data_IF_165499386777
#
_entry.id   IF_165499386777
#
_cell.length_a   1.000
_cell.length_b   1.000
_cell.length_c   1.000
_cell.angle_alpha   90.00
_cell.angle_beta   90.00
_cell.angle_gamma   90.00
#
_symmetry.space_group_name_H-M   'P 1'
#
loop_
_entity.id
_entity.type
_entity.pdbx_description
1 polymer ?
#
# COMPACT_ATOMS: atom_id res chain seq x y z
N UNK A 1 -10.91 -21.82 28.35
CA UNK A 1 -11.62 -20.05 27.90
C UNK A 1 -11.17 -18.84 28.25
N UNK A 2 -10.42 -17.75 27.58
CA UNK A 2 -9.54 -17.18 27.89
C UNK A 2 -10.51 -15.96 27.41
N UNK A 3 -11.12 -14.99 28.23
CA UNK A 3 -11.82 -13.89 27.86
C UNK A 3 -11.06 -12.86 27.28
N UNK A 4 -10.48 -12.78 25.81
CA UNK A 4 -10.30 -11.28 25.20
C UNK A 4 -11.48 -10.32 25.14
N UNK A 5 -11.63 -9.50 26.22
CA UNK A 5 -12.81 -8.67 25.54
C UNK A 5 -12.55 -7.67 26.32
N UNK A 6 -11.79 -6.65 25.32
CA UNK A 6 -11.59 -4.91 25.51
C UNK A 6 -10.21 -4.71 25.49
N UNK A 7 -9.68 -4.77 24.81
CA UNK A 7 -8.47 -4.60 24.29
C UNK A 7 -7.86 -3.43 23.84
N UNK A 8 -8.47 -2.70 22.57
CA UNK A 8 -8.26 -1.63 21.80
C UNK A 8 -9.46 -0.71 21.66
N UNK A 9 -9.20 0.44 22.20
CA UNK A 9 -10.48 1.35 21.86
C UNK A 9 -11.21 1.72 20.23
N UNK A 10 -12.02 2.51 19.96
CA UNK A 10 -12.07 2.53 18.36
C UNK A 10 -11.33 2.83 17.86
N UNK A 11 -10.76 3.98 18.65
CA UNK A 11 -9.59 4.89 17.58
C UNK A 11 -8.55 3.79 17.37
N UNK A 12 -7.81 3.29 18.28
CA UNK A 12 -6.97 2.10 18.16
C UNK A 12 -7.50 1.45 17.31
N UNK A 13 -8.56 0.89 17.04
CA UNK A 13 -9.43 0.10 15.75
C UNK A 13 -8.97 0.66 14.48
N UNK A 14 -9.69 1.70 14.78
CA UNK A 14 -9.45 2.75 13.04
C UNK A 14 -7.91 3.28 13.06
N UNK A 15 -7.14 3.11 13.55
CA UNK A 15 -5.54 2.88 13.00
C UNK A 15 -4.97 2.09 12.77
N UNK A 16 -5.50 0.95 13.64
CA UNK A 16 -4.89 -0.68 12.71
C UNK A 16 -5.53 -0.62 11.80
N UNK A 17 -7.01 -0.42 10.97
CA UNK A 17 -7.65 -0.81 10.33
C UNK A 17 -6.76 0.26 8.48
N UNK A 18 -6.73 1.35 9.40
CA UNK A 18 -6.25 2.62 8.29
C UNK A 18 -4.21 1.38 7.88
N UNK A 19 -4.02 0.86 8.64
CA UNK A 19 -2.89 0.88 8.48
C UNK A 19 -2.68 -0.53 7.69
N UNK A 20 -3.63 -1.41 8.06
CA UNK A 20 -3.47 -2.30 7.43
C UNK A 20 -4.33 -1.93 5.41
N UNK A 21 -5.16 -1.20 5.91
CA UNK A 21 -5.17 -0.51 4.19
C UNK A 21 -3.60 0.35 3.17
N UNK A 22 -3.38 0.64 4.11
CA UNK A 22 -2.18 1.09 3.58
C UNK A 22 -1.03 0.15 3.14
N UNK A 23 -0.73 -1.17 4.09
CA UNK A 23 0.17 -1.95 3.64
C UNK A 23 -0.58 -2.74 2.56
N UNK A 24 -1.79 -2.82 2.35
CA UNK A 24 -2.77 -3.55 1.34
C UNK A 24 -2.13 -3.18 0.08
N UNK A 25 -3.02 -0.94 -0.11
CA UNK A 25 -2.26 -0.41 -1.25
C UNK A 25 -0.72 -0.49 -1.37
N UNK A 26 0.19 -1.04 -0.78
CA UNK A 26 1.70 -0.76 -1.21
C UNK A 26 2.07 -1.72 -1.70
N UNK A 27 1.47 -2.67 -0.91
CA UNK A 27 1.50 -4.67 -1.69
C UNK A 27 1.00 -4.43 -3.45
N UNK A 28 -0.35 -3.80 -3.49
CA UNK A 28 -0.79 -3.67 -4.87
C UNK A 28 0.11 -2.88 -5.86
N UNK A 29 0.42 -1.91 -5.30
CA UNK A 29 1.13 -0.79 -5.61
C UNK A 29 2.69 -1.44 -6.28
N UNK A 30 3.31 -2.13 -5.50
CA UNK A 30 4.49 -3.05 -5.69
C UNK A 30 4.54 -4.38 -6.46
N UNK A 31 3.37 -4.12 -7.33
CA UNK A 31 3.34 -5.31 -8.36
C UNK A 31 3.83 -5.03 -9.72
N UNK A 32 4.04 -3.30 -9.80
CA UNK A 32 3.95 -2.75 -11.44
C UNK A 32 5.40 -1.84 -11.27
N UNK A 33 6.37 -1.78 -12.02
CA UNK A 33 6.95 -0.96 -11.91
C UNK A 33 6.47 0.79 -12.04
N UNK A 34 7.10 1.87 -11.13
CA UNK A 34 6.87 2.81 -10.68
C UNK A 34 7.15 4.27 -12.01
N UNK A 35 6.18 4.62 -12.85
CA UNK A 35 6.51 5.44 -13.64
C UNK A 35 6.27 6.77 -13.16
N UNK A 36 7.02 7.09 -12.32
CA UNK A 36 7.40 8.36 -11.91
C UNK A 36 9.10 8.54 -11.46
N UNK A 37 9.39 7.20 -10.85
CA UNK A 37 10.66 6.85 -10.13
C UNK A 37 11.75 5.97 -10.72
N UNK A 38 11.10 5.45 -11.77
CA UNK A 38 11.57 4.65 -12.15
C UNK A 38 12.20 3.12 -11.42
N UNK A 39 11.38 3.34 -10.40
CA UNK A 39 11.73 2.23 -9.19
C UNK A 39 10.95 0.81 -9.77
N UNK A 40 11.47 -0.46 -9.62
CA UNK A 40 11.31 -1.34 -10.22
C UNK A 40 10.00 -2.33 -9.50
N UNK A 41 9.05 -2.88 -10.14
CA UNK A 41 8.45 -4.41 -8.96
C UNK A 41 9.30 -4.47 -7.81
N UNK A 42 8.34 -4.81 -6.30
CA UNK A 42 8.53 -4.98 -5.44
C UNK A 42 10.14 -3.84 -4.21
N UNK A 43 10.26 -2.58 -5.33
CA UNK A 43 10.75 -2.13 -4.71
C UNK A 43 10.12 -0.81 -4.32
N UNK A 44 10.14 0.05 -3.06
CA UNK A 44 9.70 1.26 -2.48
C UNK A 44 10.14 1.91 -3.24
N UNK A 45 9.17 3.09 -3.40
CA UNK A 45 8.94 4.39 -4.35
C UNK A 45 10.21 5.37 -2.93
N UNK A 46 10.95 5.80 -3.62
CA UNK A 46 12.30 6.85 -2.72
C UNK A 46 11.36 7.98 -2.74
N UNK A 47 12.08 9.05 -2.08
CA UNK A 47 11.98 10.41 -1.92
C UNK A 47 13.24 11.41 -3.16
N UNK A 48 13.61 12.20 -3.73
CA UNK A 48 14.43 12.85 -4.06
C UNK A 48 16.10 12.47 -3.58
N UNK A 49 15.83 12.33 -2.12
CA UNK A 49 16.60 12.12 -1.02
C UNK A 49 17.31 10.81 -1.02
N UNK A 50 16.56 9.31 -1.84
CA UNK A 50 16.76 8.65 -1.46
C UNK A 50 16.31 7.44 -0.44
N UNK A 51 15.35 7.90 0.54
CA UNK A 51 14.40 7.67 1.22
C UNK A 51 13.15 6.97 0.95
N UNK A 52 12.62 5.69 1.76
CA UNK A 52 11.45 5.23 1.27
C UNK A 52 10.43 6.54 1.32
N UNK A 53 9.98 6.50 1.00
CA UNK A 53 8.00 7.16 0.65
C UNK A 53 7.61 6.81 1.96
N UNK A 54 6.60 7.44 2.72
CA UNK A 54 5.79 7.14 3.95
C UNK A 54 4.56 6.89 3.49
N UNK A 55 4.49 7.28 2.29
CA UNK A 55 3.62 6.82 1.55
C UNK A 55 3.46 5.40 0.83
N UNK A 56 2.64 4.87 0.05
CA UNK A 56 2.22 3.05 -0.18
C UNK A 56 3.50 3.39 -1.28
N UNK A 57 3.13 4.23 -2.39
CA UNK A 57 3.80 4.52 -3.53
C UNK A 57 3.27 5.85 -4.22
N UNK A 58 3.93 6.47 -4.77
CA UNK A 58 3.94 7.31 -5.99
C UNK A 58 2.90 7.37 -6.91
N UNK A 59 1.35 8.25 -6.72
CA UNK A 59 -0.04 7.95 -6.96
C UNK A 59 0.00 7.71 -8.68
N UNK A 60 0.58 7.57 -9.57
CA UNK A 60 0.90 7.35 -10.90
C UNK A 60 1.38 5.87 -10.63
N UNK A 61 1.95 5.19 -9.79
CA UNK A 61 2.22 3.85 -9.47
C UNK A 61 1.10 3.06 -9.43
N UNK A 62 0.35 3.80 -8.51
CA UNK A 62 -1.19 3.36 -7.86
C UNK A 62 -1.65 2.78 -8.59
N UNK A 63 -1.86 4.37 -9.74
CA UNK A 63 -3.08 4.20 -10.64
C UNK A 63 -2.82 3.08 -11.91
N UNK A 64 -1.72 2.80 -11.93
CA UNK A 64 -0.86 1.79 -13.24
C UNK A 64 -1.26 0.34 -12.33
N UNK A 65 -0.80 0.14 -11.13
CA UNK A 65 -1.32 -1.06 -10.47
C UNK A 65 -2.72 -1.60 -10.66
N UNK A 66 -3.78 -0.33 -10.50
CA UNK A 66 -4.60 -0.39 -10.85
C UNK A 66 -5.34 -0.95 -12.03
N UNK A 67 -5.13 -0.03 -13.29
CA UNK A 67 -4.95 -0.62 -14.74
C UNK A 67 -4.48 -1.67 -14.69
N UNK A 68 -3.20 -2.48 -14.59
CA UNK A 68 -2.73 -3.99 -14.49
C UNK A 68 -3.74 -4.61 -14.17
N UNK A 69 -4.29 -4.68 -12.66
CA UNK A 69 -5.22 -5.31 -12.63
C UNK A 69 -6.43 -5.37 -13.14
N UNK A 70 -6.78 -4.34 -13.49
CA UNK A 70 -7.82 -4.61 -14.48
C UNK A 70 -8.17 -5.08 -16.15
N UNK A 71 -6.99 -5.37 -16.30
CA UNK A 71 -6.71 -6.49 -17.41
C UNK A 71 -6.40 -7.82 -17.14
N UNK A 72 -5.88 -7.69 -16.46
CA UNK A 72 -5.89 -9.39 -15.47
C UNK A 72 -7.18 -9.58 -15.32
N UNK A 73 -7.65 -9.41 -14.49
CA UNK A 73 -8.87 -9.84 -14.39
C UNK A 73 -10.50 -8.90 -14.97
N UNK A 74 -10.55 -8.84 -16.62
CA UNK A 74 -11.56 -9.07 -17.27
C UNK A 74 -12.68 -9.47 -16.38
N UNK A 75 -13.30 -8.76 -15.88
CA UNK A 75 -15.11 -9.17 -15.16
C UNK A 75 -15.73 -9.61 -16.90
#
# INVERSE_FOLDING_TARGET
>A
MTRYRGQFSDRELEALAARELLERERELALAVDCPECDQPAGHPCLTPDGRPLLAPAHWKRIRAADHHRQERDPR
#
